data_IF_416293612378
#
_entry.id   IF_416293612378
#
_cell.length_a   1.000
_cell.length_b   1.000
_cell.length_c   1.000
_cell.angle_alpha   90.00
_cell.angle_beta   90.00
_cell.angle_gamma   90.00
#
_symmetry.space_group_name_H-M   'P 1'
#
loop_
_entity.id
_entity.type
_entity.pdbx_description
1 polymer ?
#
# COMPACT_ATOMS: atom_id res chain seq x y z
N UNK A 1 5.53 -8.74 -26.50
CA UNK A 1 4.80 -9.10 -25.05
C UNK A 1 5.63 -8.16 -23.66
N UNK A 2 6.70 -9.26 -24.10
CA UNK A 2 8.32 -9.17 -23.49
C UNK A 2 8.64 -7.38 -22.91
N UNK A 3 8.06 -6.44 -23.57
CA UNK A 3 8.20 -5.22 -23.55
C UNK A 3 7.07 -4.25 -23.05
N UNK A 4 6.19 -4.68 -22.84
CA UNK A 4 4.90 -4.47 -22.21
C UNK A 4 5.02 -4.15 -20.80
N UNK A 5 5.84 -5.56 -20.67
CA UNK A 5 6.05 -5.60 -18.77
C UNK A 5 7.27 -5.66 -17.99
N UNK A 6 8.10 -4.64 -19.22
CA UNK A 6 9.79 -4.48 -19.14
C UNK A 6 9.80 -4.09 -18.00
N UNK A 7 9.34 -2.53 -17.44
CA UNK A 7 9.66 -1.79 -16.01
C UNK A 7 9.28 -2.85 -14.93
N UNK A 8 8.63 -3.88 -15.00
CA UNK A 8 8.25 -5.01 -13.76
C UNK A 8 9.21 -6.32 -13.42
N UNK A 9 9.89 -5.52 -12.71
CA UNK A 9 11.29 -6.38 -12.51
C UNK A 9 10.93 -7.28 -11.41
N UNK A 10 11.13 -8.43 -11.24
CA UNK A 10 11.11 -9.50 -10.14
C UNK A 10 9.76 -10.44 -10.45
N UNK A 11 9.14 -10.09 -10.63
CA UNK A 11 7.30 -10.47 -10.85
C UNK A 11 7.30 -11.51 -12.09
N UNK A 12 8.63 -12.60 -12.21
CA UNK A 12 8.41 -13.77 -13.77
C UNK A 12 6.96 -13.84 -13.60
N UNK A 13 6.61 -14.87 -12.51
CA UNK A 13 5.76 -15.52 -12.38
C UNK A 13 4.46 -15.14 -12.73
N UNK A 14 4.04 -13.78 -12.25
CA UNK A 14 2.78 -12.78 -12.42
C UNK A 14 2.94 -11.99 -14.04
N UNK A 15 4.32 -12.05 -14.40
CA UNK A 15 4.12 -11.32 -16.29
C UNK A 15 3.70 -12.58 -16.66
N UNK A 16 4.76 -13.74 -16.64
CA UNK A 16 4.34 -14.76 -17.45
C UNK A 16 2.77 -15.39 -17.25
N UNK A 17 2.29 -15.53 -16.25
CA UNK A 17 0.28 -15.83 -16.58
C UNK A 17 -0.41 -14.71 -16.99
N UNK A 18 0.05 -13.10 -16.76
CA UNK A 18 -0.54 -12.32 -17.21
C UNK A 18 -0.24 -12.30 -18.95
N UNK A 19 1.12 -12.51 -19.41
CA UNK A 19 1.19 -12.62 -20.92
C UNK A 19 0.78 -13.94 -21.72
N UNK A 20 0.40 -14.97 -20.67
CA UNK A 20 -0.68 -15.73 -21.32
C UNK A 20 -2.04 -15.41 -21.92
N UNK A 21 -2.96 -14.96 -20.88
CA UNK A 21 -4.06 -14.78 -20.73
C UNK A 21 -4.05 -13.10 -21.72
N UNK A 22 -3.53 -12.86 -22.05
CA UNK A 22 -3.33 -11.75 -23.25
C UNK A 22 -3.30 -12.43 -24.89
N UNK A 23 -2.22 -13.10 -24.69
CA UNK A 23 -1.67 -13.86 -26.07
C UNK A 23 -2.64 -14.59 -26.19
N UNK A 24 -3.23 -15.51 -25.73
CA UNK A 24 -4.30 -16.48 -25.70
C UNK A 24 -5.67 -15.53 -26.17
N UNK A 25 -6.04 -14.65 -26.07
CA UNK A 25 -7.29 -13.88 -25.60
C UNK A 25 -8.21 -14.51 -24.97
N UNK A 26 -7.82 -14.94 -23.93
CA UNK A 26 -9.18 -16.14 -22.64
C UNK A 26 -8.60 -14.83 -21.22
N UNK A 27 -9.20 -14.18 -21.17
CA UNK A 27 -9.22 -13.37 -20.13
C UNK A 27 -10.39 -14.10 -19.04
N UNK A 28 -10.34 -13.88 -17.71
CA UNK A 28 -10.83 -14.24 -16.82
C UNK A 28 -11.55 -13.00 -16.65
N UNK A 29 -12.92 -12.94 -15.86
CA UNK A 29 -13.81 -12.07 -15.80
C UNK A 29 -13.34 -11.36 -15.09
N UNK A 30 -12.65 -11.81 -13.90
CA UNK A 30 -11.89 -11.00 -12.61
C UNK A 30 -10.77 -12.14 -12.42
N UNK A 31 -9.80 -11.05 -11.61
CA UNK A 31 -8.27 -11.27 -11.39
C UNK A 31 -7.79 -10.85 -10.04
N UNK A 32 -7.33 -11.76 -9.14
CA UNK A 32 -7.39 -11.36 -7.89
C UNK A 32 -5.16 -10.88 -7.70
N UNK A 33 -4.84 -9.98 -7.77
CA UNK A 33 -3.86 -9.56 -7.70
C UNK A 33 -3.09 -9.07 -6.31
N UNK A 34 -2.37 -10.30 -6.00
CA UNK A 34 -2.22 -10.62 -4.52
C UNK A 34 -1.00 -10.71 -3.70
N UNK A 35 -0.30 -9.82 -2.92
CA UNK A 35 1.28 -9.66 -2.40
C UNK A 35 1.54 -8.79 -1.97
N UNK A 36 2.56 -8.57 -1.10
CA UNK A 36 2.89 -7.39 -0.37
C UNK A 36 2.45 -6.18 -0.97
N UNK A 37 2.51 -4.87 -0.52
CA UNK A 37 2.38 -3.35 -0.67
C UNK A 37 3.79 -3.16 -1.33
N UNK A 38 3.49 -2.21 -2.41
CA UNK A 38 4.47 -1.71 -3.09
C UNK A 38 5.44 -2.48 -3.71
N UNK A 39 5.28 -4.12 -4.06
CA UNK A 39 6.43 -4.97 -4.86
C UNK A 39 5.42 -4.66 -6.53
N UNK A 40 4.73 -3.97 -6.81
CA UNK A 40 4.85 -3.30 -8.54
C UNK A 40 3.04 -4.25 -8.47
N UNK A 41 2.37 -4.55 -7.48
CA UNK A 41 1.03 -4.78 -8.34
C UNK A 41 -0.11 -3.47 -9.14
N UNK A 42 0.58 -2.65 -8.55
CA UNK A 42 -0.46 -1.32 -9.33
C UNK A 42 0.17 -0.78 -11.20
N UNK A 43 1.44 -1.31 -10.83
CA UNK A 43 2.19 -1.08 -12.67
C UNK A 43 1.71 -2.51 -13.18
N UNK A 44 2.00 -3.62 -12.54
CA UNK A 44 1.34 -4.36 -13.20
C UNK A 44 0.17 -4.82 -13.69
N UNK A 45 -0.94 -4.02 -13.00
CA UNK A 45 -2.39 -3.57 -13.23
C UNK A 45 -2.36 -3.08 -14.41
N UNK A 46 -1.75 -1.46 -14.46
CA UNK A 46 -1.86 -0.92 -15.54
C UNK A 46 -1.35 -1.48 -16.88
N UNK A 47 -0.19 -1.74 -17.09
CA UNK A 47 0.04 -2.51 -17.86
C UNK A 47 -0.44 -3.87 -18.39
N UNK A 48 -1.21 -4.27 -17.28
CA UNK A 48 -2.32 -5.54 -17.48
C UNK A 48 -3.32 -4.78 -18.97
N UNK A 49 -4.15 -3.88 -18.05
CA UNK A 49 -5.32 -3.15 -19.07
C UNK A 49 -4.54 -2.28 -19.96
N UNK A 50 -3.47 -2.37 -20.68
CA UNK A 50 -3.12 -1.41 -21.50
C UNK A 50 -3.49 -2.73 -22.45
N UNK A 51 -2.23 -3.31 -22.12
CA UNK A 51 -2.46 -5.26 -23.47
C UNK A 51 -3.99 -5.55 -23.47
N UNK A 52 -5.11 -4.87 -22.42
CA UNK A 52 -6.49 -5.63 -22.86
C UNK A 52 -6.88 -4.49 -23.80
N UNK A 53 -6.51 -3.53 -23.44
CA UNK A 53 -7.14 -2.54 -24.94
C UNK A 53 -6.67 -2.26 -26.23
N UNK A 54 -5.38 -2.92 -26.50
CA UNK A 54 -4.70 -3.11 -27.52
C UNK A 54 -5.90 -3.90 -28.32
N UNK A 55 -6.28 -3.28 -29.64
CA UNK A 55 -6.69 -3.74 -30.34
C UNK A 55 -6.33 -5.39 -31.01
N UNK A 56 -7.47 -5.79 -31.71
CA UNK A 56 -7.11 -7.37 -31.92
C UNK A 56 -6.32 -7.90 -33.55
N UNK A 57 -6.18 -6.32 -33.78
CA UNK A 57 -5.56 -5.99 -35.31
C UNK A 57 -3.68 -6.20 -35.03
N UNK A 58 -3.43 -5.57 -33.92
CA UNK A 58 -2.12 -5.10 -33.71
C UNK A 58 -0.91 -5.82 -33.32
N UNK A 59 -0.15 -6.50 -34.20
CA UNK A 59 0.58 -7.33 -34.27
C UNK A 59 1.46 -7.84 -32.64
N UNK A 60 2.04 -6.40 -32.02
CA UNK A 60 2.35 -6.34 -30.57
C UNK A 60 2.21 -5.04 -30.02
N UNK A 61 1.80 -5.07 -28.95
CA UNK A 61 1.64 -3.87 -27.73
C UNK A 61 2.81 -3.29 -27.72
N UNK A 62 3.60 -2.32 -28.82
CA UNK A 62 4.60 -1.48 -27.81
C UNK A 62 3.68 -0.37 -27.30
N UNK A 63 4.20 -0.26 -25.79
CA UNK A 63 3.43 -0.02 -25.10
C UNK A 63 3.33 1.96 -25.85
N UNK A 64 2.04 2.33 -26.12
CA UNK A 64 1.40 3.35 -26.14
C UNK A 64 1.48 4.00 -25.28
N UNK A 65 2.32 5.52 -25.05
CA UNK A 65 2.88 6.40 -23.78
C UNK A 65 1.42 7.37 -23.69
N UNK A 66 0.86 7.40 -25.01
CA UNK A 66 -0.39 8.31 -24.51
C UNK A 66 -1.61 7.39 -23.92
N UNK A 67 -1.87 6.45 -24.02
CA UNK A 67 -2.68 5.31 -23.15
C UNK A 67 -2.42 5.06 -21.92
N UNK A 68 -0.58 5.36 -21.90
CA UNK A 68 -0.06 4.76 -20.25
C UNK A 68 -0.55 5.93 -19.76
N UNK A 69 -0.31 6.94 -20.15
CA UNK A 69 -0.57 8.45 -19.36
C UNK A 69 -2.25 8.21 -18.68
N UNK A 70 -2.98 8.56 -19.65
CA UNK A 70 -4.39 8.13 -19.52
C UNK A 70 -4.77 7.50 -18.34
N UNK A 71 -4.20 5.96 -18.22
CA UNK A 71 -4.75 4.78 -17.57
C UNK A 71 -4.23 5.49 -16.24
N UNK A 72 -2.79 5.79 -16.22
CA UNK A 72 -1.88 6.36 -14.83
C UNK A 72 -2.87 7.89 -14.28
N UNK A 73 -3.65 8.68 -15.10
CA UNK A 73 -4.43 9.40 -14.37
C UNK A 73 -5.18 9.50 -14.48
N UNK A 74 -6.29 7.87 -14.69
CA UNK A 74 -7.82 7.30 -14.76
C UNK A 74 -8.64 8.43 -15.53
N UNK A 75 -8.00 8.88 -16.73
CA UNK A 75 -8.97 9.43 -17.41
C UNK A 75 -9.26 8.61 -18.83
N UNK A 76 -9.48 7.27 -18.36
CA UNK A 76 -10.05 6.53 -19.35
C UNK A 76 -11.16 6.33 -19.12
N UNK A 77 -12.47 6.25 -20.50
CA UNK A 77 -14.10 6.69 -20.18
C UNK A 77 -14.58 5.12 -19.54
N UNK A 78 -13.46 4.01 -20.37
CA UNK A 78 -14.13 2.60 -19.82
C UNK A 78 -13.19 1.93 -18.53
N UNK A 79 -12.17 2.93 -18.20
CA UNK A 79 -11.74 2.73 -16.76
C UNK A 79 -12.43 3.27 -15.47
N UNK A 80 -12.75 2.37 -14.66
CA UNK A 80 -12.87 2.50 -13.21
C UNK A 80 -12.05 1.90 -12.49
N UNK A 81 -11.28 3.20 -11.47
CA UNK A 81 -10.29 2.88 -10.55
C UNK A 81 -11.16 3.16 -9.34
N UNK A 82 -11.05 2.04 -8.18
CA UNK A 82 -11.63 2.69 -6.72
C UNK A 82 -10.74 2.06 -6.10
N UNK A 83 -10.72 2.77 -4.91
CA UNK A 83 -9.70 2.39 -3.52
C UNK A 83 -10.36 3.08 -2.61
N UNK A 84 -9.91 2.36 -1.37
CA UNK A 84 -10.52 2.86 0.75
C UNK A 84 -10.92 4.35 0.37
N UNK A 85 -11.66 4.62 1.12
CA UNK A 85 -11.90 5.91 1.27
C UNK A 85 -11.95 6.57 2.77
N UNK A 86 -11.32 7.41 3.45
CA UNK A 86 -11.97 8.16 4.77
C UNK A 86 -13.24 8.59 4.07
N UNK A 87 -13.91 8.70 5.77
CA UNK A 87 -14.88 10.14 5.93
C UNK A 87 -14.63 10.98 6.56
N UNK A 88 -14.61 12.26 5.81
CA UNK A 88 -14.26 13.07 6.10
C UNK A 88 -15.11 14.44 6.30
N UNK A 89 -15.58 14.93 6.89
CA UNK A 89 -16.70 16.56 7.12
C UNK A 89 -17.82 15.73 6.33
N UNK A 90 -18.40 14.09 6.59
CA UNK A 90 -19.61 14.01 5.49
C UNK A 90 -19.28 13.64 4.25
N UNK A 91 -17.83 13.72 3.50
CA UNK A 91 -17.45 13.01 2.63
C UNK A 91 -16.21 12.22 2.55
N UNK A 92 -16.64 11.44 0.92
CA UNK A 92 -15.80 9.99 1.28
C UNK A 92 -13.53 10.54 0.15
N UNK A 93 -13.31 10.96 1.24
CA UNK A 93 -12.13 11.00 0.39
C UNK A 93 -11.30 9.77 0.40
N UNK A 94 -10.41 10.26 -0.88
CA UNK A 94 -9.52 8.42 -1.41
C UNK A 94 -8.30 8.36 -0.45
N UNK A 95 -7.78 7.32 -0.11
CA UNK A 95 -6.64 6.93 0.57
C UNK A 95 -5.47 7.53 0.09
N UNK A 96 -5.48 7.45 -1.08
CA UNK A 96 -4.47 8.06 -2.00
C UNK A 96 -3.82 9.94 -2.00
N UNK A 97 -5.37 10.73 -1.60
CA UNK A 97 -5.78 11.99 -1.30
C UNK A 97 -5.63 12.19 -0.11
N UNK A 98 -5.59 11.27 1.06
CA UNK A 98 -5.96 11.85 2.26
C UNK A 98 -4.77 12.96 3.05
N UNK A 99 -3.99 12.22 2.92
CA UNK A 99 -2.49 13.64 3.10
C UNK A 99 -2.83 14.73 2.89
N UNK A 100 -2.81 14.88 1.35
CA UNK A 100 -2.73 16.03 0.32
C UNK A 100 -3.94 17.56 1.00
N UNK A 101 -5.07 16.29 1.54
CA UNK A 101 -6.40 16.92 1.57
C UNK A 101 -6.64 17.14 3.67
N UNK A 102 -5.53 16.63 4.30
CA UNK A 102 -5.38 17.20 5.55
C UNK A 102 -6.11 16.28 6.52
N UNK A 103 -6.55 15.10 5.87
CA UNK A 103 -7.61 14.06 6.21
C UNK A 103 -7.05 13.66 7.81
N UNK A 104 -7.55 13.60 9.16
CA UNK A 104 -7.61 12.55 9.91
C UNK A 104 -7.16 11.22 10.00
N UNK A 105 -6.27 10.45 10.34
CA UNK A 105 -6.35 9.25 9.98
C UNK A 105 -6.59 8.20 10.93
N UNK A 106 -7.46 8.60 12.05
CA UNK A 106 -7.82 8.13 13.58
C UNK A 106 -8.07 6.18 13.02
N UNK A 107 -8.66 6.53 11.91
CA UNK A 107 -9.48 4.61 11.33
C UNK A 107 -8.79 4.52 10.33
N UNK A 108 -8.59 3.28 9.87
CA UNK A 108 -8.22 2.97 8.36
C UNK A 108 -9.33 2.98 7.33
N UNK A 109 -9.26 3.22 5.84
CA UNK A 109 -9.87 3.37 5.33
C UNK A 109 -10.78 1.75 4.65
N UNK A 110 -11.96 2.33 4.17
CA UNK A 110 -13.02 1.33 3.64
C UNK A 110 -13.07 1.36 2.49
N UNK A 111 -13.27 0.30 1.73
CA UNK A 111 -14.21 0.45 1.26
C UNK A 111 -15.75 -0.49 1.17
N UNK A 112 -16.91 0.67 0.88
CA UNK A 112 -18.16 1.06 1.49
C UNK A 112 -18.91 0.13 -0.14
N UNK A 113 -19.92 0.07 0.59
CA UNK A 113 -21.09 -0.49 -0.31
C UNK A 113 -21.51 0.33 -1.59
N UNK A 114 -21.47 1.66 -1.52
CA UNK A 114 -22.17 2.59 -2.37
C UNK A 114 -20.82 2.41 -3.46
N UNK A 115 -19.81 2.38 -3.18
CA UNK A 115 -18.50 2.01 -4.33
C UNK A 115 -18.67 0.80 -4.92
N UNK A 116 -19.16 -0.35 -4.13
CA UNK A 116 -19.13 -1.48 -5.03
C UNK A 116 -20.43 -1.57 -5.85
N UNK A 117 -21.40 -1.26 -5.81
CA UNK A 117 -22.56 -0.83 -6.29
C UNK A 117 -22.38 0.28 -7.97
N UNK A 118 -21.51 0.98 -7.30
CA UNK A 118 -20.74 2.09 -8.66
C UNK A 118 -19.78 0.65 -9.51
N UNK A 119 -19.45 -0.05 -8.57
CA UNK A 119 -18.40 -0.76 -10.11
C UNK A 119 -19.35 -1.85 -10.48
N UNK A 120 -20.66 -2.18 -10.13
CA UNK A 120 -21.47 -3.45 -10.84
C UNK A 120 -22.04 -2.57 -11.70
N UNK A 121 -22.46 -1.00 -11.69
CA UNK A 121 -23.22 0.00 -12.77
C UNK A 121 -22.32 0.22 -13.69
N UNK A 122 -20.96 0.01 -13.13
CA UNK A 122 -20.15 0.76 -14.58
C UNK A 122 -20.15 -0.59 -15.77
N UNK A 123 -19.81 -1.85 -14.29
CA UNK A 123 -19.18 -2.77 -15.70
C UNK A 123 -20.70 -3.38 -16.22
N UNK A 124 -21.59 -2.98 -15.89
CA UNK A 124 -23.08 -3.39 -16.73
C UNK A 124 -23.45 -2.16 -18.04
N UNK A 125 -22.72 -1.35 -17.64
CA UNK A 125 -22.72 -0.27 -19.18
C UNK A 125 -21.95 -0.54 -20.56
N UNK A 126 -22.67 -0.29 -21.54
CA UNK A 126 -21.94 -0.22 -22.56
C UNK A 126 -20.52 0.52 -22.95
N UNK A 127 -19.14 -0.29 -22.82
CA UNK A 127 -18.01 0.67 -23.30
C UNK A 127 -18.17 1.82 -24.35
N UNK A 128 -17.30 2.89 -24.20
CA UNK A 128 -17.41 3.86 -25.44
C UNK A 128 -16.15 4.02 -26.25
N UNK A 129 -15.01 3.31 -25.66
CA UNK A 129 -13.95 3.67 -26.75
C UNK A 129 -13.35 1.94 -26.28
N UNK A 130 -13.40 1.28 -25.61
CA UNK A 130 -13.04 -0.20 -25.64
C UNK A 130 -13.60 -1.45 -25.82
N UNK A 131 -12.96 -2.45 -25.85
CA UNK A 131 -14.15 -3.15 -25.79
C UNK A 131 -15.13 -3.79 -24.91
N UNK A 132 -14.34 -3.56 -23.35
CA UNK A 132 -15.36 -3.63 -22.70
C UNK A 132 -14.78 -2.81 -21.48
N UNK A 133 -15.79 -2.96 -20.11
CA UNK A 133 -15.68 -1.76 -19.08
C UNK A 133 -14.53 -2.61 -18.01
N UNK A 134 -13.42 -1.73 -17.91
CA UNK A 134 -12.22 -2.03 -17.22
C UNK A 134 -12.86 -2.03 -15.34
N UNK A 135 -12.43 -2.24 -14.32
CA UNK A 135 -12.43 -2.03 -13.09
C UNK A 135 -11.23 -2.44 -12.52
N UNK A 136 -10.89 -1.29 -11.71
CA UNK A 136 -10.03 -1.78 -10.68
C UNK A 136 -10.07 -1.34 -9.05
N UNK A 137 -10.26 -2.23 -8.33
CA UNK A 137 -10.61 -2.75 -6.53
C UNK A 137 -9.42 -2.70 -6.21
N UNK A 138 -8.56 -1.33 -5.73
CA UNK A 138 -7.25 -1.30 -5.21
C UNK A 138 -7.91 -1.60 -3.63
N UNK A 139 -6.95 -2.08 -2.84
CA UNK A 139 -7.23 -2.33 -1.09
C UNK A 139 -8.44 -3.23 -0.95
N UNK A 140 -8.50 -4.56 -1.57
CA UNK A 140 -9.64 -5.28 -1.30
C UNK A 140 -9.98 -5.49 -0.29
N UNK A 141 -8.93 -6.12 0.48
CA UNK A 141 -9.11 -6.24 1.83
C UNK A 141 -9.77 -5.51 3.06
N UNK A 142 -9.92 -4.17 2.40
CA UNK A 142 -10.66 -3.05 2.60
C UNK A 142 -12.01 -2.83 3.13
N UNK A 143 -12.88 -4.35 2.37
CA UNK A 143 -14.34 -4.03 2.37
C UNK A 143 -15.07 -4.52 3.41
N UNK A 144 -15.60 -3.34 3.71
CA UNK A 144 -16.65 -4.07 4.70
C UNK A 144 -17.64 -5.33 4.16
N UNK A 145 -18.13 -5.88 5.48
CA UNK A 145 -18.94 -7.29 5.13
C UNK A 145 -19.92 -7.30 3.78
N UNK A 146 -20.65 -5.97 3.85
CA UNK A 146 -22.00 -5.70 3.12
C UNK A 146 -21.35 -5.71 1.38
N UNK A 147 -20.01 -4.66 1.47
CA UNK A 147 -19.68 -4.53 0.24
C UNK A 147 -19.13 -5.61 -0.38
N UNK A 148 -18.33 -6.87 0.34
CA UNK A 148 -18.02 -7.86 -0.12
C UNK A 148 -19.01 -8.69 -0.66
N UNK A 149 -20.39 -8.99 0.22
CA UNK A 149 -21.02 -9.82 -0.41
C UNK A 149 -21.69 -8.90 -1.67
N UNK A 150 -22.21 -7.56 -1.57
CA UNK A 150 -22.57 -7.03 -3.16
C UNK A 150 -21.71 -7.48 -4.40
N UNK A 151 -20.25 -7.44 -3.75
CA UNK A 151 -19.61 -7.66 -5.12
C UNK A 151 -19.54 -9.44 -5.99
N UNK A 152 -20.10 -10.38 -4.84
CA UNK A 152 -20.30 -12.02 -5.56
C UNK A 152 -20.98 -11.92 -6.89
N UNK A 153 -22.10 -10.92 -6.17
CA UNK A 153 -23.03 -10.78 -7.14
C UNK A 153 -22.48 -10.72 -8.56
N UNK A 154 -21.67 -9.43 -8.72
CA UNK A 154 -20.76 -9.33 -9.45
C UNK A 154 -20.26 -10.35 -10.00
N UNK A 155 -19.48 -10.97 -9.12
CA UNK A 155 -18.47 -11.98 -9.93
C UNK A 155 -19.03 -13.11 -10.33
N UNK A 156 -20.28 -13.67 -9.96
CA UNK A 156 -21.05 -14.64 -10.25
C UNK A 156 -21.79 -14.03 -11.89
N UNK A 157 -22.09 -12.80 -12.51
CA UNK A 157 -22.55 -12.50 -13.49
C UNK A 157 -21.80 -11.76 -14.07
N UNK A 158 -20.43 -11.62 -14.39
CA UNK A 158 -19.57 -10.63 -14.35
C UNK A 158 -19.82 -9.92 -15.70
N UNK A 159 -20.45 -10.49 -16.78
CA UNK A 159 -20.87 -9.81 -17.76
C UNK A 159 -19.95 -9.97 -18.58
N UNK A 160 -19.57 -8.59 -19.73
CA UNK A 160 -18.71 -8.69 -20.61
C UNK A 160 -17.12 -8.14 -20.05
N UNK A 161 -17.98 -6.74 -18.69
CA UNK A 161 -16.71 -6.65 -18.02
C UNK A 161 -15.17 -6.77 -17.57
N UNK A 162 -14.22 -6.82 -17.08
CA UNK A 162 -12.94 -7.21 -16.44
C UNK A 162 -12.65 -6.47 -15.01
N UNK A 163 -12.73 -7.23 -14.48
CA UNK A 163 -12.45 -6.76 -12.84
C UNK A 163 -11.17 -7.16 -12.56
N UNK A 164 -10.32 -6.33 -11.78
CA UNK A 164 -9.14 -6.31 -11.11
C UNK A 164 -9.18 -6.12 -10.01
N UNK A 165 -9.04 -7.48 -8.75
CA UNK A 165 -8.90 -6.76 -7.08
C UNK A 165 -7.47 -6.67 -7.08
N UNK A 166 -6.92 -5.70 -6.25
CA UNK A 166 -5.45 -5.47 -5.79
C UNK A 166 -5.42 -5.96 -4.26
N UNK A 167 -4.73 -6.97 -3.22
CA UNK A 167 -4.98 -6.92 -2.06
C UNK A 167 -3.38 -7.32 -2.04
N UNK A 168 -2.92 -6.94 -0.37
CA UNK A 168 -2.19 -7.21 0.13
C UNK A 168 -2.42 -8.41 0.87
N UNK A 169 -3.82 -8.64 1.53
CA UNK A 169 -4.00 -9.85 2.64
C UNK A 169 -4.85 -10.31 2.10
N UNK A 170 -4.84 -11.34 1.17
CA UNK A 170 -5.92 -12.20 0.48
C UNK A 170 -6.50 -13.04 1.10
N UNK A 171 -5.94 -13.36 2.64
CA UNK A 171 -6.32 -13.99 3.28
C UNK A 171 -7.85 -13.62 4.43
N UNK A 172 -7.76 -12.39 4.05
CA UNK A 172 -8.62 -11.49 4.56
C UNK A 172 -10.39 -11.23 3.37
N UNK A 173 -9.64 -11.29 2.54
CA UNK A 173 -10.95 -11.85 1.35
C UNK A 173 -11.81 -13.28 1.63
N UNK A 174 -12.92 -12.80 2.01
CA UNK A 174 -14.04 -14.17 1.72
C UNK A 174 -13.38 -15.08 0.71
N UNK A 175 -13.70 -16.36 0.86
CA UNK A 175 -13.19 -17.23 -0.12
C UNK A 175 -14.07 -17.63 -0.81
N UNK A 176 -14.89 -17.07 -1.28
CA UNK A 176 -15.88 -17.41 -2.45
C UNK A 176 -15.76 -15.90 -3.03
N UNK A 177 -14.89 -15.01 -2.66
CA UNK A 177 -14.13 -13.93 -3.71
C UNK A 177 -13.57 -14.54 -4.20
N UNK A 178 -12.27 -14.92 -3.48
CA UNK A 178 -11.36 -15.74 -3.89
C UNK A 178 -11.16 -16.79 -5.15
N UNK A 179 -12.26 -17.77 -4.89
CA UNK A 179 -12.57 -18.89 -5.42
C UNK A 179 -13.04 -18.49 -6.96
N UNK A 180 -13.52 -17.45 -7.04
CA UNK A 180 -14.15 -16.61 -8.65
C UNK A 180 -13.24 -16.21 -9.24
N UNK A 181 -11.77 -15.53 -8.56
CA UNK A 181 -10.77 -15.16 -9.23
C UNK A 181 -9.47 -15.89 -9.84
N UNK A 182 -8.80 -14.94 -11.02
CA UNK A 182 -7.83 -15.49 -11.65
C UNK A 182 -7.12 -15.12 -10.69
N UNK A 183 -6.11 -16.17 -9.49
CA UNK A 183 -4.88 -15.26 -8.87
C UNK A 183 -3.69 -15.15 -9.13
N UNK A 184 -3.18 -13.67 -9.90
CA UNK A 184 -1.85 -13.75 -9.99
C UNK A 184 -1.22 -13.03 -8.85
N UNK A 185 0.41 -14.10 -8.42
CA UNK A 185 0.89 -14.00 -6.91
C UNK A 185 1.78 -12.99 -7.14
N UNK A 186 2.08 -12.19 -6.31
CA UNK A 186 3.32 -11.41 -6.35
C UNK A 186 4.15 -11.43 -5.34
N UNK A 187 5.11 -11.75 -5.35
CA UNK A 187 6.47 -11.95 -4.17
C UNK A 187 7.39 -10.27 -3.90
N UNK A 188 8.07 -10.42 -2.78
CA UNK A 188 9.26 -9.84 -2.43
C UNK A 188 10.60 -9.94 -3.41
N UNK A 189 10.81 -8.66 -3.37
CA UNK A 189 12.15 -8.28 -4.34
C UNK A 189 13.36 -8.92 -3.53
N UNK A 190 14.20 -9.58 -4.14
CA UNK A 190 15.47 -9.36 -3.51
C UNK A 190 16.42 -8.33 -3.25
N UNK A 191 17.20 -7.98 -2.29
CA UNK A 191 17.91 -6.55 -2.54
C UNK A 191 18.79 -6.22 -3.87
N UNK A 192 19.41 -6.94 -4.58
CA UNK A 192 19.58 -6.61 -5.94
C UNK A 192 18.51 -6.37 -6.82
N UNK A 193 17.56 -6.70 -6.68
CA UNK A 193 16.56 -6.26 -7.69
C UNK A 193 15.63 -4.86 -7.01
N UNK A 194 15.71 -4.72 -5.54
CA UNK A 194 15.31 -3.50 -5.46
C UNK A 194 16.13 -2.65 -5.45
N UNK A 195 17.59 -2.12 -5.35
CA UNK A 195 18.49 -1.58 -6.03
C UNK A 195 18.38 -1.00 -7.26
N UNK A 196 18.09 -2.18 -8.25
CA UNK A 196 18.10 -1.75 -9.77
C UNK A 196 16.36 -0.99 -9.98
N UNK A 197 15.22 -1.25 -9.81
CA UNK A 197 14.13 -0.81 -9.24
C UNK A 197 14.13 1.04 -9.14
N UNK A 198 15.06 0.82 -7.83
CA UNK A 198 15.04 2.10 -7.28
C UNK A 198 15.90 2.73 -8.26
N UNK A 199 16.79 2.22 -8.69
CA UNK A 199 18.00 2.82 -9.96
C UNK A 199 16.96 3.81 -10.95
N UNK A 200 16.33 2.89 -11.75
CA UNK A 200 15.18 2.65 -12.85
C UNK A 200 14.38 4.04 -12.39
N UNK A 201 13.96 4.33 -11.17
CA UNK A 201 13.01 5.79 -10.92
C UNK A 201 13.35 6.95 -11.14
N UNK A 202 12.34 7.89 -11.48
CA UNK A 202 12.87 9.26 -12.02
C UNK A 202 13.73 9.41 -10.43
N UNK A 203 14.52 10.44 -10.67
CA UNK A 203 15.19 11.07 -9.30
C UNK A 203 14.18 11.89 -8.32
N UNK A 204 13.74 11.47 -7.08
CA UNK A 204 13.06 12.28 -6.70
C UNK A 204 13.33 13.78 -6.40
N UNK A 205 12.37 14.80 -6.51
CA UNK A 205 12.37 16.02 -6.31
C UNK A 205 13.12 16.31 -5.22
N UNK A 206 14.33 17.47 -5.23
CA UNK A 206 14.60 18.18 -3.99
C UNK A 206 13.42 18.02 -2.80
N UNK A 207 13.63 17.66 -2.23
CA UNK A 207 12.21 17.98 -0.97
C UNK A 207 13.66 19.04 -0.03
N UNK A 208 13.11 20.47 0.16
CA UNK A 208 13.39 21.25 0.55
C UNK A 208 13.17 20.44 2.18
N UNK A 209 14.45 20.74 2.79
CA UNK A 209 14.35 20.17 4.46
C UNK A 209 14.49 19.21 5.04
N UNK A 210 15.78 19.18 5.15
CA UNK A 210 16.32 18.19 7.01
C UNK A 210 17.42 17.75 6.22
N UNK A 211 18.61 18.16 6.77
CA UNK A 211 19.58 17.70 6.96
C UNK A 211 19.73 16.36 7.75
N UNK A 212 18.58 15.47 7.23
CA UNK A 212 18.94 13.86 7.61
C UNK A 212 20.00 13.39 7.30
N UNK A 213 20.90 12.72 7.90
CA UNK A 213 21.80 11.63 7.68
C UNK A 213 21.40 10.36 6.49
N UNK A 214 22.49 10.34 6.05
CA UNK A 214 21.79 8.67 5.04
C UNK A 214 20.90 7.56 5.63
N UNK A 215 20.23 7.44 5.06
CA UNK A 215 18.71 6.31 4.74
C UNK A 215 19.21 5.25 6.37
N UNK A 216 19.39 5.18 7.59
CA UNK A 216 19.56 4.10 8.15
C UNK A 216 19.08 2.64 7.87
N UNK A 217 19.83 1.31 7.60
CA UNK A 217 19.64 0.08 7.15
C UNK A 217 18.45 -0.09 7.42
N UNK A 218 17.71 -0.17 9.04
CA UNK A 218 16.21 -0.54 9.73
C UNK A 218 14.92 -0.11 7.95
N UNK A 219 15.20 0.70 7.59
CA UNK A 219 14.56 1.06 6.69
C UNK A 219 14.43 -0.41 5.28
N UNK A 220 15.53 -1.00 4.99
CA UNK A 220 15.59 -1.65 4.04
C UNK A 220 15.06 -2.77 4.84
N UNK A 221 15.33 -3.22 5.78
CA UNK A 221 14.49 -3.96 6.62
C UNK A 221 12.92 -4.33 6.94
N UNK A 222 12.64 -3.33 6.92
CA UNK A 222 10.88 -2.78 7.39
C UNK A 222 10.58 -2.86 5.93
N UNK A 223 11.19 -2.63 5.10
CA UNK A 223 10.72 -2.86 3.44
C UNK A 223 10.45 -3.90 2.96
N UNK A 224 11.21 -5.15 3.75
CA UNK A 224 11.34 -6.17 3.54
C UNK A 224 11.09 -6.94 2.47
N UNK A 225 12.17 -6.12 1.05
CA UNK A 225 12.10 -6.47 -0.37
C UNK A 225 11.15 -5.68 -1.18
N UNK A 226 10.53 -4.73 -0.45
CA UNK A 226 9.50 -3.73 -1.35
C UNK A 226 9.97 -2.82 -1.87
N UNK A 227 10.22 -2.06 -3.17
CA UNK A 227 10.77 -1.04 -3.44
C UNK A 227 9.72 0.13 -3.13
N UNK A 228 8.15 0.13 -3.47
CA UNK A 228 7.64 0.66 -3.28
C UNK A 228 7.92 0.93 -1.64
N UNK A 229 7.71 0.12 -0.76
CA UNK A 229 7.77 0.11 0.72
C UNK A 229 8.64 0.68 1.08
N UNK A 230 10.06 0.63 0.50
CA UNK A 230 11.31 1.52 1.14
C UNK A 230 11.01 3.31 0.67
N UNK A 231 10.56 3.18 -0.40
CA UNK A 231 10.36 4.93 -0.48
C UNK A 231 9.57 5.11 -0.10
N UNK A 232 8.37 4.86 0.64
CA UNK A 232 7.21 5.11 1.49
C UNK A 232 8.33 5.17 2.77
N UNK A 233 8.77 4.40 3.80
CA UNK A 233 9.86 4.15 4.54
C UNK A 233 10.71 5.81 4.75
N UNK A 234 11.53 6.01 3.47
CA UNK A 234 12.34 6.98 3.23
C UNK A 234 11.72 8.47 3.35
N UNK A 235 10.26 8.65 2.54
CA UNK A 235 9.31 9.58 3.00
C UNK A 235 9.29 9.94 4.53
N UNK A 236 8.81 8.91 4.76
CA UNK A 236 8.49 8.66 6.76
C UNK A 236 9.59 9.16 7.26
N UNK A 237 10.89 8.79 6.97
CA UNK A 237 11.58 9.17 7.90
C UNK A 237 12.27 10.42 7.78
N UNK A 238 12.23 11.14 6.42
CA UNK A 238 13.14 12.73 6.31
C UNK A 238 11.36 13.78 6.93
N UNK A 239 10.17 13.41 6.87
CA UNK A 239 9.39 14.06 7.59
C UNK A 239 9.17 13.92 9.31
N UNK A 240 10.49 12.96 9.64
CA UNK A 240 10.44 13.23 11.54
C UNK A 240 10.91 14.60 11.79
N UNK A 241 10.35 15.00 13.00
CA UNK A 241 11.32 16.38 13.47
C UNK A 241 12.83 15.53 13.59
N UNK A 242 13.42 16.64 13.41
CA UNK A 242 14.88 16.43 13.68
C UNK A 242 15.13 15.93 14.91
N UNK A 243 16.03 14.90 14.91
CA UNK A 243 16.78 14.83 16.37
C UNK A 243 15.85 13.55 16.93
N UNK A 244 14.40 12.91 16.65
CA UNK A 244 13.86 12.61 17.20
C UNK A 244 14.07 11.07 17.46
N UNK A 245 14.44 10.57 16.49
CA UNK A 245 15.06 8.99 16.20
C UNK A 245 16.14 9.36 17.02
N UNK A 246 17.29 10.01 16.82
CA UNK A 246 18.42 10.12 17.97
C UNK A 246 17.54 10.10 19.54
N UNK A 247 17.14 10.59 19.95
CA UNK A 247 16.49 10.74 21.27
C UNK A 247 15.83 9.01 21.77
N UNK A 248 14.86 8.51 20.59
CA UNK A 248 14.72 7.36 20.87
C UNK A 248 15.38 6.62 21.05
N UNK A 249 16.63 6.32 20.39
CA UNK A 249 17.59 5.56 20.69
C UNK A 249 18.92 5.41 21.29
N UNK A 250 18.93 6.84 22.01
CA UNK A 250 19.38 7.56 22.60
C UNK A 250 19.21 7.20 24.28
N UNK A 251 17.58 6.50 24.34
CA UNK A 251 17.16 6.66 25.08
C UNK A 251 17.46 6.04 26.80
N UNK A 252 18.20 7.05 28.04
CA UNK A 252 18.54 6.59 29.18
C UNK A 252 17.95 6.15 30.11
N UNK A 253 18.21 6.08 31.59
CA UNK A 253 17.30 5.55 32.58
C UNK A 253 16.78 6.87 33.55
N UNK A 254 17.04 8.26 32.80
CA UNK A 254 16.35 9.69 33.01
C UNK A 254 15.00 9.95 32.80
N UNK A 255 13.86 9.34 33.78
CA UNK A 255 12.58 9.38 33.26
C UNK A 255 12.00 10.86 33.25
N UNK A 256 13.07 12.00 32.96
CA UNK A 256 12.39 12.98 33.06
C UNK A 256 12.56 13.27 31.41
N UNK A 257 13.87 12.78 30.63
CA UNK A 257 13.77 12.70 29.20
C UNK A 257 13.09 12.04 28.52
N UNK A 258 12.39 10.89 29.44
CA UNK A 258 11.41 10.04 28.68
C UNK A 258 9.90 10.31 28.88
N UNK A 259 9.91 11.72 29.68
CA UNK A 259 8.20 12.78 29.72
C UNK A 259 8.57 13.10 28.56
N UNK A 260 9.45 13.72 29.07
CA UNK A 260 10.14 14.97 27.65
C UNK A 260 9.59 14.46 25.95
N UNK A 261 10.20 13.17 25.77
CA UNK A 261 10.04 12.47 24.60
C UNK A 261 8.98 12.34 24.21
N UNK A 262 8.04 11.65 25.31
CA UNK A 262 6.96 10.83 25.21
C UNK A 262 5.95 12.32 24.76
N UNK A 263 6.17 13.95 25.05
CA UNK A 263 5.26 14.74 24.81
C UNK A 263 4.98 15.02 23.19
N UNK A 264 6.89 15.17 22.93
CA UNK A 264 7.21 15.88 22.13
C UNK A 264 6.63 15.04 20.60
N UNK A 265 6.87 13.81 21.03
CA UNK A 265 6.17 12.28 20.12
C UNK A 265 4.78 12.45 19.97
N UNK A 266 3.97 12.77 20.95
CA UNK A 266 2.58 12.57 21.10
C UNK A 266 2.30 13.95 20.36
N UNK A 267 2.83 15.28 20.41
CA UNK A 267 2.08 16.38 19.99
C UNK A 267 2.77 16.68 18.67
N UNK A 268 4.24 15.96 18.22
CA UNK A 268 4.75 16.02 17.00
C UNK A 268 4.60 15.16 15.55
N UNK A 269 3.39 14.27 16.17
CA UNK A 269 3.52 13.24 15.23
C UNK A 269 1.80 12.51 14.88
N UNK A 270 1.52 12.58 13.81
CA UNK A 270 -0.12 12.04 13.81
C UNK A 270 0.15 10.52 14.39
N UNK A 271 -1.16 10.10 14.45
CA UNK A 271 -1.15 8.68 14.65
C UNK A 271 -0.73 7.27 13.50
N UNK A 272 -0.38 7.73 12.63
CA UNK A 272 0.14 7.04 11.57
C UNK A 272 1.90 7.09 11.76
N UNK A 273 2.50 8.54 11.65
CA UNK A 273 3.75 8.52 11.77
C UNK A 273 4.01 7.55 13.35
N UNK A 274 3.23 8.21 14.47
CA UNK A 274 3.71 7.36 15.71
C UNK A 274 3.68 5.96 15.78
N UNK A 275 2.81 4.98 14.94
CA UNK A 275 3.08 3.42 14.51
C UNK A 275 3.81 3.10 13.74
N UNK A 276 4.12 4.11 12.35
CA UNK A 276 5.33 3.82 11.25
C UNK A 276 6.59 3.87 12.50
N UNK A 277 7.22 5.04 12.95
CA UNK A 277 8.30 5.21 13.56
C UNK A 277 8.19 3.92 15.04
N UNK A 278 7.55 3.34 15.69
CA UNK A 278 7.71 2.22 16.50
C UNK A 278 8.09 0.92 15.47
N UNK A 279 7.81 1.06 14.35
CA UNK A 279 7.90 -0.26 13.66
C UNK A 279 9.25 0.14 13.30
N UNK A 280 9.79 1.07 12.97
CA UNK A 280 11.05 1.61 12.45
C UNK A 280 11.63 1.43 13.99
N UNK A 281 11.65 2.06 15.04
CA UNK A 281 12.06 1.72 16.36
C UNK A 281 12.33 0.34 17.45
N UNK A 282 11.07 -0.57 16.94
CA UNK A 282 11.21 -2.33 17.13
C UNK A 282 12.84 -2.70 16.38
N UNK A 283 12.89 -2.71 15.22
CA UNK A 283 13.83 -2.72 14.89
C UNK A 283 15.09 -2.64 15.07
N UNK A 284 15.22 -1.80 14.90
CA UNK A 284 16.48 -0.40 15.70
C UNK A 284 16.56 -0.91 17.39
N UNK A 285 15.84 -1.37 17.88
CA UNK A 285 15.72 -1.53 19.66
C UNK A 285 16.27 -3.09 19.11
N UNK A 286 15.74 -3.85 18.66
CA UNK A 286 16.47 -5.62 18.72
C UNK A 286 17.51 -5.91 18.31
N UNK A 287 18.20 -4.80 17.12
CA UNK A 287 19.66 -4.82 16.93
C UNK A 287 20.49 -4.50 17.60
N UNK A 288 20.20 -3.79 18.92
CA UNK A 288 20.58 -2.99 19.61
C UNK A 288 20.71 -3.86 20.85
N UNK A 289 19.58 -4.37 21.04
CA UNK A 289 19.47 -5.06 22.91
C UNK A 289 18.94 -6.59 22.77
N UNK A 290 18.55 -7.01 21.28
CA UNK A 290 17.79 -8.46 21.20
C UNK A 290 17.01 -8.48 22.33
N UNK A 291 16.21 -7.67 23.15
CA UNK A 291 15.37 -8.45 24.30
C UNK A 291 14.08 -8.53 23.70
N UNK A 292 13.70 -9.90 24.42
CA UNK A 292 12.10 -10.56 24.11
C UNK A 292 10.97 -9.30 24.64
N UNK A 293 11.71 -8.82 26.15
CA UNK A 293 11.31 -7.72 27.02
C UNK A 293 10.22 -6.34 26.53
N UNK A 294 11.90 -6.22 25.79
CA UNK A 294 11.13 -4.79 25.03
C UNK A 294 10.62 -4.97 24.02
N UNK A 295 10.96 -6.09 23.05
CA UNK A 295 9.50 -6.06 22.41
C UNK A 295 8.40 -6.27 22.69
N UNK A 296 7.62 -6.74 23.32
CA UNK A 296 6.66 -7.02 24.03
C UNK A 296 5.96 -5.72 24.92
N UNK A 297 6.75 -4.57 25.24
CA UNK A 297 6.57 -3.41 25.37
C UNK A 297 6.07 -1.99 24.64
N UNK A 298 7.22 -2.95 23.48
CA UNK A 298 6.63 -2.10 22.14
C UNK A 298 4.86 -2.90 21.84
N UNK A 299 5.11 -3.61 21.68
CA UNK A 299 3.87 -4.51 20.69
C UNK A 299 2.17 -3.95 21.79
N UNK A 300 2.90 -3.71 23.55
CA UNK A 300 1.63 -3.03 24.34
C UNK A 300 1.18 -2.38 23.91
N UNK A 301 2.02 -1.03 23.67
CA UNK A 301 2.22 0.40 23.33
C UNK A 301 1.26 0.70 21.78
N UNK A 302 1.49 -0.21 20.42
CA UNK A 302 1.14 -0.51 19.52
C UNK A 302 -0.33 -0.68 19.85
N UNK A 303 -0.86 -1.94 20.54
CA UNK A 303 -2.16 -1.95 20.82
C UNK A 303 -2.76 -0.63 21.60
N UNK A 304 -1.90 0.12 22.49
CA UNK A 304 -3.00 0.84 23.22
C UNK A 304 -3.00 2.30 22.28
N UNK A 305 -2.04 2.79 21.30
CA UNK A 305 -1.76 3.66 19.91
C UNK A 305 -2.83 3.42 19.00
N UNK A 306 -3.72 2.11 18.80
CA UNK A 306 -4.65 1.64 18.13
C UNK A 306 -5.64 2.23 19.31
N UNK A 307 -6.10 1.08 20.04
CA UNK A 307 -7.41 1.86 20.92
C UNK A 307 -7.65 3.05 21.72
N UNK A 308 -8.66 3.11 22.03
CA UNK A 308 -9.08 5.01 22.08
C UNK A 308 -8.02 5.68 23.38
N UNK A 309 -6.68 4.82 23.81
CA UNK A 309 -6.11 5.27 25.02
C UNK A 309 -5.45 6.60 24.53
N UNK A 310 -5.40 7.72 25.52
CA UNK A 310 -4.30 9.26 24.91
C UNK A 310 -3.31 8.85 24.65
N UNK A 311 -2.68 8.95 23.57
CA UNK A 311 -1.32 8.55 22.91
C UNK A 311 0.13 9.18 24.04
N UNK A 312 -0.34 10.21 24.48
CA UNK A 312 0.87 10.88 25.38
C UNK A 312 1.16 9.99 26.46
N UNK A 313 0.19 9.51 27.46
CA UNK A 313 0.13 8.43 28.55
C UNK A 313 0.71 7.04 27.97
N UNK A 314 0.35 6.67 26.58
CA UNK A 314 0.90 5.50 26.16
C UNK A 314 2.33 5.38 26.08
N UNK A 315 3.01 6.45 25.34
CA UNK A 315 4.49 6.76 25.22
C UNK A 315 4.61 7.28 26.63
N UNK A 316 4.53 7.81 27.00
CA UNK A 316 4.79 7.98 28.68
C UNK A 316 5.47 6.88 29.85
N UNK A 317 4.44 5.93 29.83
CA UNK A 317 4.48 4.65 29.96
C UNK A 317 5.05 3.53 29.82
N UNK A 318 4.92 3.19 28.31
CA UNK A 318 6.46 2.39 27.61
C UNK A 318 7.71 3.16 27.45
N UNK A 319 8.18 4.73 27.43
CA UNK A 319 9.17 5.04 27.69
C UNK A 319 9.74 4.40 28.94
N UNK A 320 9.29 5.25 30.06
CA UNK A 320 9.46 5.00 31.41
C UNK A 320 9.48 3.22 31.71
N UNK A 321 9.02 2.54 31.10
CA UNK A 321 9.01 1.08 31.50
C UNK A 321 10.25 0.66 30.38
N UNK A 322 10.75 0.90 29.20
CA UNK A 322 11.74 1.13 28.50
C UNK A 322 13.48 1.09 29.30
N UNK A 323 13.20 3.03 29.58
CA UNK A 323 14.48 3.54 30.68
C UNK A 323 14.57 2.22 31.49
N UNK A 324 13.65 2.34 32.48
CA UNK A 324 14.15 1.48 33.80
C UNK A 324 14.15 -0.27 33.95
N UNK A 325 14.09 -0.69 32.51
CA UNK A 325 14.53 -2.10 32.44
C UNK A 325 15.80 -2.35 31.68
N UNK A 326 16.93 -1.30 32.23
CA UNK A 326 18.23 -1.57 32.22
C UNK A 326 19.18 -1.95 32.79
N UNK A 327 18.43 -2.15 33.94
CA UNK A 327 19.11 -2.57 35.70
C UNK A 327 19.41 -4.21 35.96
#
# INVERSE_FOLDING_TARGET
MAELFADLLGQSLAVQLLEAALLRRRLAPAYLFSGPDGVGRRLATLRFLEGVLVPAQEVAPVGDPALRRRLAQGNHPDLLWVEPTYSHQGQLVPASRAEAEGVSRRAAPQLRLEQVREVSRFLARRPVEAGRCLVVLEGAEAMAEGAANALLKTLEEPGDGLLVLITAAPEQLLSTIRSRCQTIPFRRLPPDLVEQVLASLPPAPPEEGTGQAADPPELAELAAGSPGGLLHHRRQWRALPEGMAGRLLALGANPIEALDLARDLSEGLDGEQQLWLLDWWQIALWRRRGSPGDLRRLERLRSQLRSYVQPRLAWEVALLELAGGGA
#
